data_IF_136722225730
#
_entry.id   IF_136722225730
#
_cell.length_a   1.000
_cell.length_b   1.000
_cell.length_c   1.000
_cell.angle_alpha   90.00
_cell.angle_beta   90.00
_cell.angle_gamma   90.00
#
_symmetry.space_group_name_H-M   'P 1'
#
loop_
_entity.id
_entity.type
_entity.pdbx_description
1 polymer ?
#
# COMPACT_ATOMS: atom_id res chain seq x y z
N UNK A 1 34.16 17.61 -16.66
CA UNK A 1 34.49 16.28 -16.81
C UNK A 1 34.23 15.68 -15.92
N UNK A 2 32.71 15.71 -15.98
CA UNK A 2 31.63 14.61 -15.10
C UNK A 2 31.99 12.87 -15.47
N UNK A 3 33.02 12.53 -14.51
CA UNK A 3 33.11 10.98 -14.93
C UNK A 3 32.17 10.40 -14.82
N UNK A 4 32.70 9.62 -15.56
CA UNK A 4 31.25 7.83 -15.83
C UNK A 4 31.89 6.89 -14.68
N UNK A 5 30.92 7.01 -14.03
CA UNK A 5 30.55 5.92 -13.24
C UNK A 5 28.95 5.81 -12.36
N UNK A 6 28.37 5.47 -13.41
CA UNK A 6 26.86 4.30 -13.45
C UNK A 6 27.00 3.45 -14.29
N UNK A 7 27.59 2.19 -13.92
CA UNK A 7 27.17 0.96 -14.82
C UNK A 7 27.30 -0.17 -13.78
N UNK A 8 25.81 -0.53 -13.50
CA UNK A 8 25.67 -2.05 -13.13
C UNK A 8 26.25 -2.64 -11.39
N UNK A 9 25.06 -1.65 -10.46
CA UNK A 9 25.55 -2.09 -8.92
C UNK A 9 24.67 -1.02 -8.38
N UNK A 10 24.27 -0.93 -6.99
CA UNK A 10 22.70 -0.56 -6.77
C UNK A 10 23.03 0.93 -6.32
N UNK A 11 23.44 1.81 -6.89
CA UNK A 11 23.81 3.28 -6.42
C UNK A 11 23.03 4.04 -5.87
N UNK A 12 21.91 3.77 -6.11
CA UNK A 12 20.15 4.75 -5.23
C UNK A 12 20.08 4.09 -4.02
N UNK A 13 19.93 2.58 -3.81
CA UNK A 13 19.93 2.38 -2.74
C UNK A 13 21.15 2.33 -1.70
N UNK A 14 22.06 2.21 -2.14
CA UNK A 14 23.60 2.61 -1.20
C UNK A 14 23.67 4.03 -1.38
N UNK A 15 23.41 4.68 -2.62
CA UNK A 15 24.12 6.53 -2.15
C UNK A 15 22.52 7.04 -1.33
N UNK A 16 21.50 6.59 -0.95
CA UNK A 16 20.90 6.69 -0.12
C UNK A 16 21.10 6.28 1.58
N UNK A 17 21.34 4.98 1.54
CA UNK A 17 22.10 4.54 2.50
C UNK A 17 23.25 5.28 2.94
N UNK A 18 24.37 5.70 2.46
CA UNK A 18 25.03 6.29 2.86
C UNK A 18 24.73 7.70 3.35
N UNK A 19 24.04 8.24 2.76
CA UNK A 19 23.56 9.83 3.11
C UNK A 19 22.19 9.91 4.44
N UNK A 20 21.75 8.43 4.41
CA UNK A 20 20.85 8.40 5.96
C UNK A 20 21.90 8.03 7.14
N UNK A 21 23.07 7.60 6.78
CA UNK A 21 23.93 7.26 7.71
C UNK A 21 24.98 8.13 8.20
N UNK A 22 24.76 9.51 7.43
CA UNK A 22 25.58 10.70 7.52
C UNK A 22 27.04 10.50 6.87
N UNK A 23 27.28 9.35 6.72
CA UNK A 23 28.31 9.32 5.87
C UNK A 23 28.68 10.95 4.43
N UNK A 24 28.03 11.77 4.39
CA UNK A 24 27.90 12.69 3.45
C UNK A 24 27.21 14.47 3.52
N UNK A 25 27.51 14.31 5.33
CA UNK A 25 27.44 15.26 5.52
C UNK A 25 26.04 15.61 6.30
N UNK A 26 25.47 16.15 7.62
CA UNK A 26 24.40 16.44 8.08
C UNK A 26 22.93 16.87 7.52
N UNK A 27 23.14 17.36 5.99
CA UNK A 27 22.28 18.11 5.71
C UNK A 27 21.44 17.89 4.06
N UNK A 28 21.80 16.19 3.82
CA UNK A 28 21.71 16.11 2.17
C UNK A 28 20.46 15.23 2.14
N UNK A 29 20.24 14.20 3.43
CA UNK A 29 19.20 13.18 3.57
C UNK A 29 17.71 14.06 3.86
N UNK A 30 17.95 14.88 4.49
CA UNK A 30 16.41 15.83 4.47
C UNK A 30 16.26 17.06 3.78
N UNK A 31 17.22 16.54 2.65
CA UNK A 31 16.55 17.94 1.51
C UNK A 31 16.54 17.45 0.30
N UNK A 32 16.11 16.23 0.18
CA UNK A 32 15.40 15.34 -1.26
C UNK A 32 14.18 15.10 -0.99
N UNK A 33 13.64 15.93 -2.34
CA UNK A 33 12.07 15.44 -2.03
C UNK A 33 11.49 14.16 -2.56
N UNK A 34 10.49 13.76 -1.98
CA UNK A 34 10.17 12.34 -2.16
C UNK A 34 9.99 12.20 -3.51
N UNK A 35 9.57 12.94 -4.45
CA UNK A 35 9.40 13.19 -6.15
C UNK A 35 10.56 12.78 -6.39
N UNK A 36 11.48 13.07 -6.35
CA UNK A 36 12.72 13.09 -6.79
C UNK A 36 13.36 12.12 -6.43
N UNK A 37 13.34 11.26 -4.98
CA UNK A 37 13.18 9.74 -4.75
C UNK A 37 13.18 8.99 -5.42
N UNK A 38 11.57 9.04 -5.82
CA UNK A 38 10.49 8.17 -6.41
C UNK A 38 11.24 7.69 -7.82
N UNK A 39 11.54 8.88 -8.48
CA UNK A 39 12.37 9.30 -9.74
C UNK A 39 13.11 8.49 -9.96
N UNK A 40 14.42 8.68 -9.19
CA UNK A 40 15.38 8.24 -9.11
C UNK A 40 15.61 7.08 -9.12
N UNK A 41 14.57 6.34 -7.81
CA UNK A 41 14.21 4.93 -7.67
C UNK A 41 13.92 4.02 -8.29
N UNK A 42 12.87 4.38 -9.24
CA UNK A 42 12.44 4.23 -10.61
C UNK A 42 13.46 3.71 -11.39
N UNK A 43 14.15 4.89 -11.87
CA UNK A 43 14.96 4.60 -13.53
C UNK A 43 16.15 3.87 -12.60
N UNK A 44 16.65 3.50 -11.83
CA UNK A 44 17.59 1.99 -11.43
C UNK A 44 17.16 0.88 -11.26
N UNK A 45 15.76 0.70 -10.62
CA UNK A 45 14.81 -0.30 -10.87
C UNK A 45 14.63 -0.94 -12.13
N UNK A 46 14.25 0.47 -13.30
CA UNK A 46 14.24 -0.25 -14.58
C UNK A 46 15.69 -0.52 -15.09
N UNK A 47 17.25 0.39 -15.00
CA UNK A 47 18.48 0.30 -15.17
C UNK A 47 19.08 -1.46 -14.67
N UNK A 48 18.15 -2.07 -13.73
CA UNK A 48 18.56 -3.01 -13.30
C UNK A 48 18.29 -4.21 -14.04
N UNK A 49 19.41 -5.23 -13.92
CA UNK A 49 19.02 -6.16 -14.50
C UNK A 49 17.88 -7.30 -13.73
N UNK A 50 17.79 -8.24 -13.86
CA UNK A 50 16.16 -9.28 -13.29
C UNK A 50 16.84 -9.97 -11.96
N UNK A 51 17.44 -10.08 -11.57
CA UNK A 51 18.60 -10.89 -10.63
C UNK A 51 18.35 -9.66 -9.30
N UNK A 52 18.87 -8.21 -9.58
CA UNK A 52 18.90 -7.46 -9.17
C UNK A 52 17.64 -6.63 -8.48
N UNK A 53 16.44 -6.94 -9.55
CA UNK A 53 15.40 -6.53 -9.06
C UNK A 53 14.42 -7.55 -7.95
N UNK A 54 15.14 -8.32 -7.57
CA UNK A 54 14.99 -9.54 -6.82
C UNK A 54 14.79 -8.63 -5.55
N UNK A 55 16.42 -8.12 -5.40
CA UNK A 55 16.71 -7.79 -4.22
C UNK A 55 15.96 -6.75 -3.95
N UNK A 56 15.57 -5.78 -4.59
CA UNK A 56 14.36 -4.48 -4.45
C UNK A 56 12.99 -4.87 -3.80
N UNK A 57 12.86 -6.61 -3.96
CA UNK A 57 11.21 -7.03 -3.43
C UNK A 57 11.57 -7.37 -2.28
N UNK A 58 12.81 -7.60 -1.53
CA UNK A 58 13.39 -8.19 -0.10
C UNK A 58 13.51 -6.72 0.65
N UNK A 59 14.41 -5.73 -0.49
CA UNK A 59 14.41 -3.91 0.17
C UNK A 59 13.03 -3.50 1.01
N UNK A 60 11.82 -3.94 -0.01
CA UNK A 60 10.55 -3.54 -0.22
C UNK A 60 9.56 -3.89 1.37
N UNK A 61 9.66 -5.14 1.61
CA UNK A 61 9.19 -6.14 2.39
C UNK A 61 9.96 -5.56 3.90
N UNK A 62 11.09 -5.65 4.21
CA UNK A 62 11.89 -4.76 5.07
C UNK A 62 11.25 -3.22 5.34
N UNK A 63 11.52 -2.97 4.50
CA UNK A 63 11.44 -1.27 4.95
C UNK A 63 9.80 -0.96 4.75
N UNK A 64 8.59 -1.76 4.08
CA UNK A 64 7.72 -1.82 5.07
C UNK A 64 7.30 -1.99 6.29
N UNK A 65 7.94 -3.20 6.75
CA UNK A 65 8.17 -3.59 8.39
C UNK A 65 8.19 -2.29 8.88
N UNK A 66 9.93 -2.00 8.66
CA UNK A 66 10.40 -0.60 9.46
C UNK A 66 9.55 0.75 9.74
N UNK A 67 8.67 0.91 8.34
CA UNK A 67 8.02 1.88 8.14
C UNK A 67 6.90 1.78 9.19
N UNK A 68 6.31 0.90 9.38
CA UNK A 68 4.70 0.59 10.00
C UNK A 68 5.24 -0.10 11.64
N UNK A 69 6.64 0.37 11.62
CA UNK A 69 6.83 -0.32 13.42
C UNK A 69 7.65 1.06 14.03
N UNK A 70 7.34 2.45 12.76
CA UNK A 70 7.82 3.53 13.65
C UNK A 70 6.50 4.15 14.38
N UNK A 71 6.64 4.21 15.60
CA UNK A 71 6.43 4.97 16.57
C UNK A 71 5.80 6.30 16.01
N UNK A 72 6.12 6.93 15.80
CA UNK A 72 5.81 8.51 14.74
C UNK A 72 4.68 8.03 13.81
N UNK A 73 4.65 6.94 12.83
CA UNK A 73 3.54 6.62 11.90
C UNK A 73 2.40 6.40 12.49
N UNK A 74 2.16 6.54 13.53
CA UNK A 74 0.81 6.05 14.11
C UNK A 74 -0.32 7.92 14.44
N UNK A 75 1.03 8.87 14.51
CA UNK A 75 0.41 9.63 14.30
C UNK A 75 0.65 11.06 13.50
N UNK A 76 1.72 10.87 12.57
CA UNK A 76 2.53 11.28 11.77
C UNK A 76 2.61 10.65 10.39
N UNK A 77 2.94 11.49 9.20
CA UNK A 77 3.13 10.90 8.09
C UNK A 77 4.50 10.00 8.34
N UNK A 78 4.81 8.93 7.38
CA UNK A 78 6.13 8.69 7.51
C UNK A 78 7.22 9.41 6.31
N UNK A 79 8.54 9.60 7.15
CA UNK A 79 9.45 10.56 6.83
C UNK A 79 10.71 9.95 6.06
N UNK A 80 10.83 8.36 6.26
CA UNK A 80 11.71 8.31 5.56
C UNK A 80 11.73 8.10 4.00
N UNK A 81 12.26 9.04 3.36
CA UNK A 81 11.94 9.39 1.72
C UNK A 81 12.90 7.97 1.27
N UNK A 82 13.53 7.26 1.60
CA UNK A 82 14.53 6.22 0.87
C UNK A 82 13.60 4.84 0.85
N UNK A 83 13.16 4.62 2.13
CA UNK A 83 12.20 3.26 2.66
C UNK A 83 10.76 3.95 1.19
N UNK A 84 10.21 5.04 1.13
CA UNK A 84 9.17 5.16 0.96
C UNK A 84 8.96 5.20 -1.02
N UNK A 85 10.22 5.63 -0.97
CA UNK A 85 10.63 5.60 -2.70
C UNK A 85 11.12 4.21 -2.96
N UNK A 86 11.70 3.49 -2.11
CA UNK A 86 11.64 2.06 -2.64
C UNK A 86 10.51 0.80 -2.82
N UNK A 87 9.33 1.61 -1.76
CA UNK A 87 8.03 0.89 -1.31
C UNK A 87 7.22 1.19 -3.13
N UNK A 88 6.89 2.57 -3.36
CA UNK A 88 6.55 3.33 -4.48
C UNK A 88 7.20 2.44 -5.99
N UNK A 89 8.54 2.19 -5.79
CA UNK A 89 9.20 1.92 -6.69
C UNK A 89 8.32 0.23 -7.24
N UNK A 90 8.34 -0.43 -6.05
CA UNK A 90 7.88 -1.79 -6.20
C UNK A 90 6.20 -2.05 -6.57
N UNK A 91 5.42 -1.02 -5.83
CA UNK A 91 4.40 -0.94 -6.49
C UNK A 91 3.60 -0.77 -7.51
N UNK A 92 4.77 0.31 -8.50
CA UNK A 92 4.66 0.49 -9.75
C UNK A 92 5.06 -0.78 -10.26
N UNK A 93 5.86 -1.71 -10.10
CA UNK A 93 6.46 -2.84 -10.40
C UNK A 93 5.76 -3.84 -11.14
N UNK A 94 5.68 -4.36 -9.66
CA UNK A 94 4.63 -5.53 -9.55
C UNK A 94 3.25 -5.33 -8.36
N UNK A 95 2.16 -4.20 -9.01
CA UNK A 95 1.18 -4.01 -8.09
C UNK A 95 0.50 -4.70 -7.52
N UNK A 96 0.31 -6.00 -7.83
CA UNK A 96 -0.56 -7.13 -7.54
C UNK A 96 0.05 -7.93 -6.37
N UNK A 97 1.23 -8.03 -6.14
CA UNK A 97 1.67 -8.64 -5.37
C UNK A 97 2.21 -7.72 -3.60
N UNK A 98 2.27 -6.59 -4.50
CA UNK A 98 2.22 -5.42 -3.35
C UNK A 98 1.20 -5.17 -2.98
N UNK A 99 0.31 -5.30 -3.66
CA UNK A 99 -1.17 -5.06 -3.08
C UNK A 99 -1.27 -6.10 -1.73
N UNK A 100 -1.08 -7.34 -2.54
CA UNK A 100 -1.27 -8.60 -1.64
C UNK A 100 -0.60 -8.42 -0.37
N UNK A 101 0.52 -7.74 -0.45
CA UNK A 101 1.38 -7.92 0.54
C UNK A 101 0.99 -6.69 1.79
N UNK A 102 0.47 -5.51 1.08
CA UNK A 102 -0.05 -4.56 2.10
C UNK A 102 -1.25 -4.81 2.74
N UNK A 103 -2.53 -5.69 1.85
CA UNK A 103 -3.65 -6.26 2.05
C UNK A 103 -3.58 -6.99 3.20
N UNK A 104 -2.12 -7.91 3.17
CA UNK A 104 -2.60 -9.31 4.11
C UNK A 104 -1.85 -8.48 5.44
N UNK A 105 -0.76 -7.27 5.73
CA UNK A 105 -1.04 -6.60 6.76
C UNK A 105 -1.43 -6.10 7.54
N UNK A 106 -2.32 -5.15 6.57
CA UNK A 106 -2.95 -4.36 7.22
C UNK A 106 -4.45 -4.48 7.72
N UNK A 107 -4.90 -5.85 7.35
CA UNK A 107 -6.37 -6.48 7.33
C UNK A 107 -6.22 -8.06 8.09
N UNK A 108 -5.34 -8.82 8.07
CA UNK A 108 -4.94 -9.87 8.74
C UNK A 108 -4.85 -10.04 10.55
N UNK A 109 -5.22 -10.68 10.92
CA UNK A 109 -4.95 -10.28 12.47
C UNK A 109 -3.59 -11.02 12.92
N UNK A 110 -3.57 -12.13 12.34
CA UNK A 110 -2.14 -12.78 12.63
C UNK A 110 -1.26 -12.09 12.50
N UNK A 111 -1.34 -10.95 11.46
CA UNK A 111 -0.11 -10.18 10.45
C UNK A 111 1.23 -11.10 10.12
N UNK A 112 1.44 -10.78 9.00
CA UNK A 112 2.31 -11.64 7.99
C UNK A 112 4.01 -11.24 8.90
N UNK A 113 4.60 -12.28 8.61
CA UNK A 113 5.81 -12.43 9.07
C UNK A 113 6.56 -11.36 8.10
N UNK A 114 7.48 -10.99 8.17
CA UNK A 114 8.74 -10.58 7.18
C UNK A 114 8.59 -11.62 6.05
N UNK A 115 9.11 -12.95 6.52
CA UNK A 115 9.46 -14.14 5.47
C UNK A 115 8.27 -14.37 4.83
N UNK A 116 7.04 -14.05 5.11
CA UNK A 116 5.76 -14.27 4.51
C UNK A 116 5.49 -12.87 3.33
N UNK A 117 5.99 -11.81 3.88
CA UNK A 117 5.53 -10.58 2.56
C UNK A 117 6.80 -10.49 1.84
N UNK A 118 8.18 -10.64 2.18
CA UNK A 118 9.10 -11.10 1.19
C UNK A 118 8.49 -12.68 0.17
N UNK A 119 8.03 -13.24 0.84
CA UNK A 119 6.89 -14.42 -0.19
C UNK A 119 6.45 -14.07 -0.99
N UNK A 120 5.61 -13.07 -0.57
CA UNK A 120 4.05 -12.46 -1.12
C UNK A 120 4.74 -11.31 -2.36
N UNK A 121 5.70 -11.00 -2.27
CA UNK A 121 6.35 -9.92 -3.38
C UNK A 121 7.04 -10.98 -4.14
N UNK A 122 8.00 -12.09 -4.15
CA UNK A 122 9.01 -13.03 -5.09
C UNK A 122 7.47 -13.93 -5.51
N UNK A 123 6.66 -14.03 -5.14
CA UNK A 123 5.41 -15.17 -5.92
C UNK A 123 4.85 -14.62 -6.86
N UNK A 124 5.33 -15.10 -8.41
CA UNK A 124 5.21 -14.69 -10.07
C UNK A 124 4.15 -15.16 -9.82
N UNK A 125 2.98 -16.33 -8.78
CA UNK A 125 1.97 -16.52 -9.60
C UNK A 125 0.87 -15.29 -9.77
N UNK A 126 -0.29 -15.41 -10.33
CA UNK A 126 -1.49 -14.36 -10.43
C UNK A 126 -1.66 -14.56 -9.01
N UNK A 127 -2.48 -13.29 -8.40
CA UNK A 127 -2.81 -12.90 -7.10
C UNK A 127 -4.51 -13.19 -7.57
N UNK A 128 -5.11 -13.99 -6.49
CA UNK A 128 -6.61 -14.27 -6.86
C UNK A 128 -7.46 -13.32 -5.31
N UNK A 129 -7.38 -12.43 -6.02
CA UNK A 129 -8.13 -11.18 -5.00
C UNK A 129 -9.39 -11.11 -4.51
N UNK A 130 -10.52 -12.06 -4.90
CA UNK A 130 -11.65 -12.47 -4.56
C UNK A 130 -11.77 -13.36 -3.64
N UNK A 131 -11.18 -14.29 -3.77
CA UNK A 131 -10.05 -14.93 -2.21
C UNK A 131 -9.69 -14.61 -1.32
N UNK A 132 -8.78 -13.73 -1.93
CA UNK A 132 -8.02 -13.11 -0.49
C UNK A 132 -8.78 -12.00 0.17
N UNK A 133 -9.31 -11.27 -0.51
CA UNK A 133 -10.15 -10.32 0.30
C UNK A 133 -11.50 -11.27 1.27
N UNK A 134 -12.41 -12.43 0.22
CA UNK A 134 -12.93 -12.64 1.40
C UNK A 134 -12.19 -13.36 2.41
N UNK A 135 -11.19 -14.13 2.02
CA UNK A 135 -10.49 -14.13 3.86
C UNK A 135 -10.33 -13.55 4.47
N UNK A 136 -9.79 -12.17 4.10
CA UNK A 136 -9.30 -11.20 5.56
C UNK A 136 -10.56 -10.56 5.67
N UNK A 137 -11.94 -10.38 4.78
CA UNK A 137 -13.01 -10.10 5.49
C UNK A 137 -13.54 -10.31 5.64
N UNK A 138 -14.19 -11.80 5.73
CA UNK A 138 -15.42 -12.86 6.12
C UNK A 138 -14.80 -14.00 6.58
N UNK A 139 -13.10 -14.60 6.49
CA UNK A 139 -12.69 -15.60 6.80
C UNK A 139 -12.96 -15.52 8.47
N UNK A 140 -12.49 -16.64 9.06
CA UNK A 140 -12.88 -17.15 10.28
C UNK A 140 -12.21 -16.54 11.29
N UNK A 141 -11.22 -15.68 11.20
CA UNK A 141 -9.85 -14.99 12.01
C UNK A 141 -10.76 -13.79 11.67
N UNK A 142 -11.26 -13.10 10.68
CA UNK A 142 -11.41 -11.73 9.81
C UNK A 142 -11.54 -11.05 11.20
N UNK A 143 -10.94 -9.58 11.20
CA UNK A 143 -11.61 -8.40 12.04
C UNK A 143 -13.09 -8.46 12.01
N UNK A 144 -13.78 -7.76 12.85
CA UNK A 144 -14.83 -7.15 12.43
C UNK A 144 -14.85 -5.46 12.06
N UNK A 145 -15.70 -5.36 10.95
CA UNK A 145 -15.29 -4.00 10.68
C UNK A 145 -15.13 -2.41 11.64
N UNK A 146 -15.80 -2.50 12.53
CA UNK A 146 -15.54 -1.83 13.93
C UNK A 146 -14.28 -2.17 14.72
N UNK A 147 -13.82 -3.05 14.74
CA UNK A 147 -12.24 -3.39 15.23
C UNK A 147 -11.77 -2.30 15.27
N UNK A 148 -11.01 -1.90 16.64
CA UNK A 148 -9.78 -1.04 17.01
C UNK A 148 -8.66 -1.50 16.43
N UNK A 149 -8.31 -2.79 16.13
CA UNK A 149 -7.07 -3.53 15.92
C UNK A 149 -6.97 -3.05 14.39
N UNK A 150 -7.89 -3.22 13.81
CA UNK A 150 -8.42 -3.13 12.37
C UNK A 150 -7.69 -1.78 11.88
N UNK A 151 -8.63 -0.55 12.91
CA UNK A 151 -8.95 0.55 12.57
C UNK A 151 -6.70 1.02 12.70
N UNK A 152 -6.26 0.64 13.93
CA UNK A 152 -5.04 0.86 13.77
C UNK A 152 -4.31 0.19 12.41
N UNK A 153 -4.47 -1.04 12.22
CA UNK A 153 -3.56 -1.61 10.99
C UNK A 153 -3.48 -0.61 10.04
N UNK A 154 -5.11 -0.03 9.52
CA UNK A 154 -5.41 0.89 8.11
C UNK A 154 -4.50 1.91 8.28
N UNK A 155 -4.69 2.39 9.67
CA UNK A 155 -4.36 4.16 10.04
C UNK A 155 -2.99 3.71 9.70
N UNK A 156 -2.39 2.85 10.34
CA UNK A 156 -0.73 2.67 10.53
C UNK A 156 -0.40 2.89 8.46
N UNK A 157 -0.96 2.02 8.21
CA UNK A 157 -0.66 1.73 6.46
C UNK A 157 -0.96 3.04 5.74
N UNK A 158 -2.22 3.35 5.89
CA UNK A 158 -2.22 4.71 5.39
C UNK A 158 -1.60 5.96 5.39
N UNK A 159 -0.50 6.30 7.14
CA UNK A 159 0.13 6.70 7.35
C UNK A 159 1.78 6.46 6.24
N UNK A 160 1.77 5.35 5.87
CA UNK A 160 3.11 5.43 5.06
C UNK A 160 2.62 5.29 3.48
N UNK A 161 0.98 5.08 3.20
CA UNK A 161 0.64 5.07 1.87
C UNK A 161 0.59 6.49 1.20
N UNK A 162 0.06 7.42 2.19
CA UNK A 162 -0.40 8.64 2.15
C UNK A 162 0.39 10.03 1.08
N UNK A 163 1.94 9.98 2.10
CA UNK A 163 3.16 10.42 1.48
C UNK A 163 3.34 10.06 -0.07
N UNK A 164 3.37 8.89 -0.23
CA UNK A 164 4.02 8.38 -1.33
C UNK A 164 2.63 8.56 -2.76
N UNK A 165 1.54 8.36 -2.28
CA UNK A 165 0.46 8.49 -3.48
C UNK A 165 0.20 10.30 -3.67
N UNK A 166 0.79 11.05 -3.03
CA UNK A 166 1.12 12.65 -2.53
C UNK A 166 2.13 12.72 -3.72
N UNK A 167 3.27 12.06 -3.81
CA UNK A 167 4.20 12.41 -4.38
C UNK A 167 4.47 11.65 -6.03
N UNK A 168 4.04 9.86 -5.83
CA UNK A 168 3.98 9.46 -6.93
C UNK A 168 3.47 10.04 -8.45
N UNK A 169 4.22 9.01 -9.55
CA UNK A 169 2.96 9.06 -10.70
C UNK A 169 1.80 8.78 -10.63
N UNK A 170 0.91 9.18 -11.12
CA UNK A 170 -0.57 8.96 -11.36
C UNK A 170 -1.10 7.29 -10.90
N UNK A 171 0.26 6.29 -11.87
CA UNK A 171 -0.33 4.69 -11.91
C UNK A 171 -0.21 4.29 -10.46
N UNK A 172 1.05 5.26 -9.34
CA UNK A 172 1.20 4.52 -8.31
C UNK A 172 0.05 5.33 -7.42
N UNK A 173 -0.36 6.29 -7.45
CA UNK A 173 -1.54 7.01 -6.74
C UNK A 173 -2.70 6.54 -7.18
N UNK A 174 -2.89 6.09 -8.02
CA UNK A 174 -4.41 5.17 -8.18
C UNK A 174 -3.76 3.95 -7.49
N UNK A 175 -2.92 3.06 -8.04
CA UNK A 175 -2.71 2.12 -6.94
C UNK A 175 -3.39 2.31 -5.83
N UNK A 176 -2.23 2.86 -5.06
CA UNK A 176 -2.63 2.90 -3.69
C UNK A 176 -4.16 3.59 -3.18
N UNK A 177 -5.13 3.99 -3.94
CA UNK A 177 -6.59 3.90 -4.02
C UNK A 177 -6.75 2.99 -4.28
N UNK A 178 -6.78 1.90 -4.83
CA UNK A 178 -7.30 0.74 -5.08
C UNK A 178 -7.08 0.28 -3.61
N UNK A 179 -5.91 -0.12 -3.07
CA UNK A 179 -5.52 -0.42 -1.88
C UNK A 179 -6.29 0.03 -0.63
N UNK A 180 -6.40 1.47 -0.52
CA UNK A 180 -7.70 2.22 0.00
C UNK A 180 -9.13 1.72 -0.11
N UNK A 181 -9.10 1.35 -0.98
CA UNK A 181 -10.48 1.03 -1.43
C UNK A 181 -10.95 -0.07 -0.78
N UNK A 182 -10.56 -0.96 -0.42
CA UNK A 182 -10.54 -2.00 0.30
C UNK A 182 -10.15 -2.08 1.83
N UNK A 183 -9.77 -1.29 2.21
CA UNK A 183 -9.35 -0.51 3.70
C UNK A 183 -10.66 -0.26 4.01
N UNK A 184 -11.10 0.98 3.38
CA UNK A 184 -12.48 1.43 3.30
C UNK A 184 -14.08 0.60 3.12
N UNK A 185 -13.58 -0.96 2.35
CA UNK A 185 -14.20 -1.86 2.05
C UNK A 185 -14.12 -3.04 3.25
N UNK A 186 -13.34 -3.38 4.17
CA UNK A 186 -13.42 -3.84 5.31
C UNK A 186 -13.48 -3.47 6.46
N UNK A 187 -13.65 -1.95 6.51
CA UNK A 187 -14.06 -1.06 7.33
C UNK A 187 -15.63 -1.34 7.21
N UNK A 188 -16.72 -1.92 6.11
CA UNK A 188 -17.92 -2.35 5.77
C UNK A 188 -18.26 -0.94 5.04
N UNK A 189 -17.52 0.08 4.62
CA UNK A 189 -18.12 1.20 3.56
C UNK A 189 -17.93 0.79 1.93
N UNK A 190 -19.19 0.27 1.66
CA UNK A 190 -19.41 -0.81 0.55
C UNK A 190 -19.54 0.75 -0.77
N UNK A 191 -20.20 1.19 -0.38
CA UNK A 191 -20.55 2.69 -1.44
C UNK A 191 -19.26 3.06 -1.64
N UNK A 192 -18.72 3.93 -0.48
CA UNK A 192 -17.12 4.60 -0.97
C UNK A 192 -16.21 3.87 -1.48
N UNK A 193 -16.45 2.40 -1.27
CA UNK A 193 -15.25 1.50 -1.67
C UNK A 193 -15.60 1.53 -3.25
N UNK A 194 -16.32 1.31 -3.84
CA UNK A 194 -16.88 1.30 -5.04
C UNK A 194 -16.46 2.60 -5.16
N UNK A 195 -17.26 4.16 -5.65
CA UNK A 195 -16.73 5.36 -6.37
C UNK A 195 -15.25 5.11 -6.07
N UNK A 196 -14.42 4.79 -4.97
CA UNK A 196 -12.73 5.03 -5.35
C UNK A 196 -12.33 4.17 -6.38
N UNK A 197 -12.86 2.84 -6.58
CA UNK A 197 -12.78 1.67 -7.73
C UNK A 197 -13.07 2.15 -8.78
N UNK A 198 -14.42 2.85 -9.20
CA UNK A 198 -14.59 3.50 -9.62
C UNK A 198 -13.69 4.37 -10.87
N UNK A 199 -13.29 5.19 -9.46
CA UNK A 199 -12.29 6.19 -9.97
C UNK A 199 -11.07 6.07 -10.39
N UNK A 200 -10.39 5.29 -9.58
CA UNK A 200 -8.75 4.67 -10.25
C UNK A 200 -8.73 3.67 -11.28
N UNK A 201 -9.80 2.45 -11.70
CA UNK A 201 -9.74 1.68 -12.57
C UNK A 201 -9.55 2.06 -13.87
N UNK A 202 -9.62 3.42 -14.60
CA UNK A 202 -9.31 3.61 -16.23
C UNK A 202 -7.80 3.81 -16.08
N UNK A 203 -7.28 3.93 -14.72
CA UNK A 203 -5.76 4.58 -14.82
C UNK A 203 -4.66 3.43 -14.09
N UNK A 204 -5.44 1.77 -13.87
CA UNK A 204 -4.62 0.72 -13.13
C UNK A 204 -4.15 -0.01 -14.41
N UNK A 205 -2.51 -0.33 -14.11
CA UNK A 205 -1.76 -1.00 -15.28
C UNK A 205 -2.71 -2.74 -15.28
N UNK A 206 -3.24 -3.05 -13.76
CA UNK A 206 -3.96 -4.30 -13.45
C UNK A 206 -5.12 -3.30 -12.47
N UNK A 207 -6.19 -3.87 -13.21
CA UNK A 207 -7.67 -3.74 -12.63
C UNK A 207 -8.18 -4.93 -11.32
N UNK A 208 -7.39 -6.10 -11.32
CA UNK A 208 -7.46 -7.16 -10.45
C UNK A 208 -8.00 -7.17 -9.06
N UNK A 209 -7.22 -6.29 -8.27
CA UNK A 209 -8.15 -5.16 -7.04
C UNK A 209 -9.27 -5.15 -7.38
N UNK A 210 -9.38 -3.88 -7.78
CA UNK A 210 -10.58 -3.28 -8.38
C UNK A 210 -11.90 -3.50 -8.46
N UNK A 211 -11.39 -5.02 -9.06
CA UNK A 211 -12.75 -5.30 -9.96
C UNK A 211 -13.16 -6.57 -8.65
N UNK A 212 -12.35 -6.89 -7.81
CA UNK A 212 -12.49 -7.89 -6.48
C UNK A 212 -13.51 -6.61 -5.68
N UNK A 213 -12.72 -5.59 -5.01
CA UNK A 213 -13.36 -4.74 -4.55
C UNK A 213 -14.79 -4.57 -4.80
N UNK A 214 -15.17 -3.91 -6.15
CA UNK A 214 -15.93 -3.97 -6.71
C UNK A 214 -17.24 -4.76 -6.55
N UNK A 215 -16.62 -6.23 -6.93
CA UNK A 215 -17.20 -7.47 -6.45
C UNK A 215 -18.34 -7.58 -5.17
N UNK A 216 -17.30 -7.50 -4.60
CA UNK A 216 -17.71 -8.07 -3.37
C UNK A 216 -18.61 -7.07 -2.67
N UNK A 217 -18.31 -5.63 -2.59
CA UNK A 217 -18.91 -4.57 -2.00
C UNK A 217 -20.43 -4.75 -2.94
N UNK A 218 -20.18 -5.33 -4.31
CA UNK A 218 -21.89 -5.29 -4.75
C UNK A 218 -22.70 -6.87 -3.89
N UNK A 219 -21.84 -7.51 -3.23
CA UNK A 219 -22.36 -8.70 -3.34
C UNK A 219 -22.71 -8.86 -1.52
N UNK A 220 -22.38 -7.39 -0.66
CA UNK A 220 -22.68 -7.28 0.40
C UNK A 220 -22.74 -6.05 1.04
N UNK A 221 -23.95 -5.22 0.01
CA UNK A 221 -24.66 -4.40 0.77
C UNK A 221 -24.68 -4.19 1.73
N UNK A 222 -23.91 -3.54 2.48
CA UNK A 222 -24.60 -3.13 4.64
C UNK A 222 -25.41 -2.06 4.18
N UNK A 223 -26.72 -2.85 4.55
CA UNK A 223 -27.50 -1.73 5.24
C UNK A 223 -27.12 -1.05 6.25
N UNK A 224 -26.35 0.10 6.27
CA UNK A 224 -26.35 0.97 7.23
C UNK A 224 -26.83 2.47 7.37
N UNK A 225 -27.75 2.62 6.44
CA UNK A 225 -28.27 3.87 6.70
C UNK A 225 -29.91 3.67 6.28
N UNK A 226 -30.78 3.15 6.77
CA UNK A 226 -32.35 2.82 7.28
C UNK A 226 -32.64 3.93 8.33
N UNK A 227 -31.71 4.71 8.54
CA UNK A 227 -32.20 5.88 9.47
C UNK A 227 -32.73 7.44 9.48
N UNK A 228 -33.83 6.70 8.37
CA UNK A 228 -35.10 7.71 8.96
C UNK A 228 -36.46 7.05 8.24
N UNK A 229 -36.85 6.03 8.97
CA UNK A 229 -38.21 5.73 8.94
C UNK A 229 -38.98 5.66 9.97
N UNK A 230 -39.48 7.25 10.24
CA UNK A 230 -40.61 7.95 11.35
C UNK A 230 -41.97 7.85 10.48
N UNK A 231 -42.28 6.61 10.43
CA UNK A 231 -44.02 6.39 10.17
C UNK A 231 -44.69 6.63 11.60
N UNK A 232 -44.65 7.91 12.10
CA UNK A 232 -45.72 7.66 12.93
C UNK A 232 -47.06 7.65 12.73
N UNK A 233 -47.48 6.34 12.92
CA UNK A 233 -48.89 5.82 13.60
C UNK A 233 -49.80 5.85 14.69
N UNK A 234 -51.22 6.97 14.88
CA UNK A 234 -51.75 7.09 15.60
C UNK A 234 -52.03 5.66 16.60
N UNK A 235 -53.11 6.53 17.68
CA UNK A 235 -53.37 5.73 18.27
C UNK A 235 -54.47 4.38 18.25
N UNK A 236 -54.60 3.56 18.28
CA UNK A 236 -55.89 2.38 18.52
C UNK A 236 -56.74 2.93 19.30
N UNK A 237 -57.85 2.68 18.38
CA UNK A 237 -58.89 3.12 19.79
C UNK A 237 -59.38 1.97 20.67
#
# INVERSE_FOLDING_TARGET
MMDKAYAGGPGFMLALEARATGLDGPDLASSIDLNEAITAARDEYHAADPDVRRVWADAAAYDWAVLCSDPATDHEWASDVRRMAILATVIEAVPERAERMILTWALDPDTPSLDDMRGMLKDERPVDFDRLLDDLTHGDCAFMPDDEMLADGITTASSVLDPIAANAPDGVDYAIMSIKAAFTLARGGTAEARDMVACCRPYLDSTALADAVDAQAAACPWTGDDGMGMTMDGPRL
#
